data_IF_555722748072
#
_entry.id   IF_555722748072
#
_cell.length_a   1.000
_cell.length_b   1.000
_cell.length_c   1.000
_cell.angle_alpha   90.00
_cell.angle_beta   90.00
_cell.angle_gamma   90.00
#
_symmetry.space_group_name_H-M   'P 1'
#
loop_
_entity.id
_entity.type
_entity.pdbx_description
1 polymer ?
#
# COMPACT_ATOMS: atom_id res chain seq x y z
N UNK A 1 -16.37 1.41 -18.60
CA UNK A 1 -15.10 2.06 -18.79
C UNK A 1 -13.79 1.56 -18.44
N UNK A 2 -12.71 1.37 -18.91
CA UNK A 2 -11.65 0.91 -18.35
C UNK A 2 -11.31 1.36 -16.95
N UNK A 3 -10.73 1.38 -16.12
CA UNK A 3 -10.36 1.62 -14.93
C UNK A 3 -8.66 2.98 -15.22
N UNK A 4 -8.68 3.49 -15.64
CA UNK A 4 -7.49 4.60 -16.25
C UNK A 4 -6.43 4.85 -15.07
N UNK A 5 -6.46 4.23 -14.07
CA UNK A 5 -5.94 4.64 -12.82
C UNK A 5 -6.13 3.32 -12.06
N UNK A 6 -4.61 3.21 -11.31
CA UNK A 6 -4.84 2.48 -10.41
C UNK A 6 -4.38 2.54 -8.93
N UNK A 7 -4.57 2.50 -7.87
CA UNK A 7 -4.51 3.13 -6.81
C UNK A 7 -3.81 1.72 -5.59
N UNK A 8 -2.85 2.45 -5.00
CA UNK A 8 -1.83 1.53 -4.28
C UNK A 8 -1.40 2.36 -2.65
N UNK A 9 -1.15 1.90 -1.55
CA UNK A 9 0.05 2.34 -0.96
C UNK A 9 1.38 1.83 -1.50
N UNK A 10 2.37 2.50 -0.51
CA UNK A 10 3.63 1.63 -0.66
C UNK A 10 4.29 2.52 0.57
N UNK A 11 3.67 3.02 1.22
CA UNK A 11 3.69 3.22 2.79
C UNK A 11 2.73 2.51 4.02
N UNK A 12 3.02 1.71 4.98
CA UNK A 12 2.06 1.51 5.94
C UNK A 12 2.22 1.93 7.33
N UNK A 13 1.22 2.27 8.15
CA UNK A 13 1.35 2.15 9.60
C UNK A 13 0.83 1.06 10.33
N UNK A 14 1.97 0.64 10.58
CA UNK A 14 1.91 -1.09 10.88
C UNK A 14 2.02 -1.67 12.52
N UNK A 15 1.67 -2.50 12.74
CA UNK A 15 2.48 -3.20 14.17
C UNK A 15 4.01 -3.37 14.20
N UNK A 16 4.66 -3.23 13.30
CA UNK A 16 6.53 -2.77 13.39
C UNK A 16 6.99 -1.47 13.29
N UNK A 17 6.36 -0.52 13.05
CA UNK A 17 6.33 1.07 12.81
C UNK A 17 5.64 1.48 11.18
N UNK A 18 6.40 2.56 10.84
CA UNK A 18 6.59 2.72 9.46
C UNK A 18 6.78 1.60 8.57
N UNK A 19 6.54 1.20 7.86
CA UNK A 19 6.67 -0.07 6.54
C UNK A 19 6.80 0.98 5.32
N UNK A 20 8.22 0.89 4.51
CA UNK A 20 8.63 0.93 2.94
C UNK A 20 8.36 0.44 1.96
N UNK A 21 7.75 0.15 0.94
CA UNK A 21 7.83 -0.62 -0.33
C UNK A 21 8.38 -0.06 -1.32
N UNK A 22 8.43 1.40 -1.26
CA UNK A 22 8.80 2.20 -2.46
C UNK A 22 10.00 1.78 -3.49
N UNK A 23 10.94 0.74 -2.67
CA UNK A 23 12.21 0.39 -3.49
C UNK A 23 11.21 -0.76 -4.58
N UNK A 24 10.51 -1.82 -3.77
CA UNK A 24 9.82 -2.49 -4.85
C UNK A 24 9.33 -2.17 -5.61
N UNK A 25 8.11 -0.69 -5.25
CA UNK A 25 6.94 -0.46 -6.50
C UNK A 25 7.79 0.41 -7.06
N UNK A 26 8.73 0.93 -7.12
CA UNK A 26 9.93 2.19 -8.03
C UNK A 26 10.82 1.14 -9.05
N UNK A 27 10.98 -0.07 -8.74
CA UNK A 27 11.51 -0.88 -9.19
C UNK A 27 11.47 -1.10 -10.93
N UNK A 28 12.65 -1.07 -11.94
CA UNK A 28 12.76 -0.65 -13.35
C UNK A 28 12.49 -0.19 -13.71
N UNK A 29 12.13 1.21 -13.09
CA UNK A 29 11.55 2.53 -13.95
C UNK A 29 13.19 3.18 -14.86
N UNK A 30 13.23 4.25 -15.71
CA UNK A 30 14.12 4.39 -16.34
C UNK A 30 14.30 6.20 -15.46
N UNK A 31 13.36 6.20 -15.05
CA UNK A 31 13.05 7.83 -14.20
C UNK A 31 12.38 7.81 -13.31
N UNK A 32 12.75 8.34 -12.35
CA UNK A 32 11.79 9.34 -11.03
C UNK A 32 12.60 10.78 -11.10
N UNK A 33 11.42 11.53 -10.45
CA UNK A 33 11.20 12.98 -10.35
C UNK A 33 10.75 13.01 -8.78
N UNK A 34 11.55 13.29 -8.04
CA UNK A 34 11.83 13.61 -6.23
C UNK A 34 11.30 14.96 -6.08
N UNK A 35 10.31 15.09 -5.49
CA UNK A 35 9.54 16.49 -5.19
C UNK A 35 10.23 16.89 -3.82
N UNK A 36 11.19 17.50 -3.56
CA UNK A 36 12.06 17.83 -2.00
C UNK A 36 11.00 19.52 -1.76
N UNK A 37 11.69 19.67 -0.27
CA UNK A 37 10.90 20.65 0.09
C UNK A 37 9.74 20.20 1.12
N UNK A 38 9.81 21.35 2.21
CA UNK A 38 8.51 21.11 3.35
C UNK A 38 6.73 20.43 3.31
N UNK A 39 6.51 19.66 3.87
CA UNK A 39 5.05 19.68 3.67
C UNK A 39 4.40 20.70 4.09
N UNK A 40 3.49 21.19 3.09
CA UNK A 40 2.55 22.13 2.57
C UNK A 40 2.60 22.99 1.59
N UNK A 41 3.90 22.52 0.36
CA UNK A 41 4.67 23.21 -0.41
C UNK A 41 3.61 22.88 -1.75
N UNK A 42 2.08 21.95 -1.59
CA UNK A 42 1.51 21.89 -2.63
C UNK A 42 1.79 20.51 -3.68
N UNK A 43 2.93 20.13 -2.85
CA UNK A 43 3.46 18.72 -3.37
C UNK A 43 2.10 17.66 -3.96
N UNK A 44 1.60 16.94 -3.12
CA UNK A 44 0.64 16.38 -3.19
C UNK A 44 -0.33 17.10 -4.31
N UNK A 45 -0.86 18.02 -4.63
CA UNK A 45 -1.49 19.08 -5.19
C UNK A 45 -1.03 18.56 -6.70
N UNK A 46 -0.02 19.33 -6.77
CA UNK A 46 0.88 18.74 -8.35
C UNK A 46 0.88 17.53 -8.67
N UNK A 47 1.12 16.56 -7.69
CA UNK A 47 1.13 15.21 -8.21
C UNK A 47 -0.47 14.64 -8.95
N UNK A 48 -1.83 15.62 -8.31
CA UNK A 48 -2.73 14.88 -8.78
C UNK A 48 -3.31 15.57 -9.70
N UNK A 49 -2.90 17.09 -10.19
CA UNK A 49 -3.17 17.90 -11.49
C UNK A 49 -2.69 17.11 -12.49
N UNK A 50 -0.99 16.46 -12.39
CA UNK A 50 -0.63 15.84 -13.48
C UNK A 50 -1.53 14.03 -13.30
N UNK A 51 -1.68 14.03 -12.91
CA UNK A 51 -2.58 12.50 -12.97
C UNK A 51 -3.60 12.63 -13.71
N UNK A 52 -4.30 13.72 -13.74
CA UNK A 52 -5.72 14.22 -14.11
C UNK A 52 -5.47 14.38 -15.53
N UNK A 53 -4.14 15.30 -16.16
CA UNK A 53 -3.67 15.81 -17.21
C UNK A 53 -3.38 14.51 -17.71
N UNK A 54 -2.89 13.37 -17.40
CA UNK A 54 -2.16 12.18 -17.96
C UNK A 54 -3.52 11.25 -18.35
N UNK A 55 -4.17 11.08 -17.50
CA UNK A 55 -6.02 10.43 -17.38
C UNK A 55 -6.79 10.88 -18.68
N UNK A 56 -6.57 12.10 -18.89
CA UNK A 56 -7.29 12.62 -19.69
C UNK A 56 -6.98 12.97 -21.07
N UNK A 57 -5.33 12.69 -21.18
CA UNK A 57 -4.76 12.40 -22.64
C UNK A 57 -4.92 10.66 -22.88
N UNK A 58 -5.63 9.91 -21.94
CA UNK A 58 -5.54 8.72 -21.96
C UNK A 58 -4.84 7.56 -21.76
N UNK A 59 -3.65 7.97 -21.05
CA UNK A 59 -2.26 7.50 -20.30
C UNK A 59 -3.19 6.30 -18.97
N UNK A 60 -2.24 5.42 -18.70
CA UNK A 60 -2.68 5.14 -17.54
C UNK A 60 -1.68 5.54 -16.56
N UNK A 61 -2.14 5.30 -15.47
CA UNK A 61 -1.49 6.33 -14.15
C UNK A 61 -1.51 4.63 -12.96
N UNK A 62 -0.33 4.56 -12.24
CA UNK A 62 -0.61 4.10 -10.79
C UNK A 62 -0.76 5.52 -9.70
N UNK A 63 -1.09 5.47 -8.77
CA UNK A 63 -1.42 6.53 -8.03
C UNK A 63 -0.86 5.73 -6.19
N UNK A 64 0.04 6.30 -5.95
CA UNK A 64 0.54 5.81 -4.73
C UNK A 64 -0.23 6.85 -3.53
N UNK A 65 -0.92 6.40 -3.17
CA UNK A 65 -1.41 7.13 -1.88
C UNK A 65 -1.05 7.18 -0.07
N UNK A 66 -1.16 8.38 0.29
CA UNK A 66 -0.51 8.38 1.90
C UNK A 66 -1.46 7.71 2.95
N UNK A 67 -0.52 7.06 3.67
CA UNK A 67 -1.37 6.63 5.06
C UNK A 67 -1.91 7.32 6.01
N UNK A 68 -1.41 8.56 6.08
CA UNK A 68 -1.72 9.39 7.02
C UNK A 68 -3.51 10.24 6.19
N UNK A 69 -3.31 10.69 5.46
CA UNK A 69 -4.59 11.28 4.31
C UNK A 69 -4.04 10.11 2.66
N UNK A 70 -5.09 9.53 2.83
CA UNK A 70 -5.71 8.38 1.51
C UNK A 70 -6.07 9.56 0.49
N UNK A 71 -6.70 10.61 0.58
CA UNK A 71 -6.57 11.53 -0.70
C UNK A 71 -5.56 12.29 -0.84
N UNK A 72 -4.44 12.03 -0.20
CA UNK A 72 -3.52 12.47 -0.36
C UNK A 72 -2.69 12.09 -1.43
N UNK A 73 -1.98 12.30 -2.75
CA UNK A 73 -0.70 11.54 -3.31
C UNK A 73 0.22 11.69 -2.58
N UNK A 74 1.39 10.34 -2.72
CA UNK A 74 2.43 10.53 -2.47
C UNK A 74 3.71 10.24 -3.12
N UNK A 75 2.61 9.83 -4.41
CA UNK A 75 3.31 9.82 -5.58
C UNK A 75 2.94 8.58 -6.97
N UNK A 76 3.39 9.12 -8.16
CA UNK A 76 2.82 8.32 -9.33
C UNK A 76 4.00 7.33 -10.02
N UNK A 77 2.85 6.54 -10.92
CA UNK A 77 4.03 6.03 -11.96
C UNK A 77 3.66 5.75 -13.32
N UNK A 78 4.12 6.26 -14.50
CA UNK A 78 3.16 6.01 -15.93
C UNK A 78 4.18 5.07 -15.75
N UNK A 79 2.98 3.86 -16.46
CA UNK A 79 3.35 2.91 -16.75
C UNK A 79 3.98 2.62 -17.66
N UNK A 80 3.59 3.00 -19.12
CA UNK A 80 4.49 3.11 -20.33
C UNK A 80 5.62 3.80 -20.93
N UNK A 81 5.56 4.30 -20.34
CA UNK A 81 6.83 5.08 -20.18
C UNK A 81 8.04 4.97 -18.66
N UNK A 82 7.39 4.42 -18.09
CA UNK A 82 7.95 4.12 -17.06
C UNK A 82 9.13 4.79 -16.33
N UNK A 83 8.24 5.72 -16.20
CA UNK A 83 8.36 7.33 -15.18
C UNK A 83 7.69 7.26 -13.78
N UNK A 84 8.57 7.73 -12.88
CA UNK A 84 7.89 7.78 -11.56
C UNK A 84 8.27 9.39 -10.77
N UNK A 85 7.22 9.66 -10.09
CA UNK A 85 7.22 10.93 -9.42
C UNK A 85 6.73 10.65 -8.20
N UNK A 86 7.08 11.04 -7.00
CA UNK A 86 7.21 10.78 -5.93
C UNK A 86 7.66 12.20 -4.70
N UNK A 87 7.13 12.14 -3.77
CA UNK A 87 7.69 13.22 -2.54
C UNK A 87 8.62 12.52 -2.09
N UNK A 88 9.75 13.62 -1.62
CA UNK A 88 11.33 12.75 -1.07
C UNK A 88 10.83 12.80 0.12
N UNK A 89 9.42 13.40 1.16
CA UNK A 89 9.66 13.14 2.20
C UNK A 89 8.86 11.52 2.67
N UNK A 90 8.48 10.69 1.63
CA UNK A 90 8.30 9.41 2.15
C UNK A 90 9.00 8.23 1.10
N UNK A 91 9.79 8.97 0.13
CA UNK A 91 10.84 8.09 -0.60
C UNK A 91 11.75 7.38 0.19
N UNK A 92 11.62 6.90 1.25
CA UNK A 92 12.68 6.26 1.96
C UNK A 92 13.25 4.44 1.19
N UNK A 93 14.43 4.46 0.75
CA UNK A 93 14.98 3.39 0.32
C UNK A 93 15.24 3.12 -1.26
N UNK A 94 14.57 4.43 -1.81
CA UNK A 94 14.88 4.49 -3.50
C UNK A 94 16.20 4.85 -3.93
N UNK A 95 17.32 4.04 -4.28
CA UNK A 95 18.78 4.27 -4.57
C UNK A 95 19.05 4.75 -6.30
N UNK A 96 20.04 5.15 -6.62
CA UNK A 96 20.50 5.63 -7.96
C UNK A 96 21.07 4.35 -8.48
N UNK A 97 21.28 3.21 -7.96
CA UNK A 97 22.06 1.81 -8.64
C UNK A 97 20.45 1.09 -8.80
N UNK A 98 19.32 1.67 -8.84
CA UNK A 98 18.27 0.83 -8.95
C UNK A 98 17.30 1.12 -10.38
N UNK A 99 17.44 2.19 -10.21
CA UNK A 99 16.65 3.38 -11.28
C UNK A 99 17.48 4.05 -12.09
N UNK A 100 17.46 4.35 -13.48
CA UNK A 100 17.88 4.66 -14.51
C UNK A 100 18.66 6.26 -14.35
N UNK A 101 17.52 7.45 -13.70
CA UNK A 101 17.69 8.67 -13.76
C UNK A 101 17.18 9.08 -12.13
N UNK A 102 17.45 10.02 -11.65
CA UNK A 102 16.91 10.62 -10.12
C UNK A 102 17.18 12.22 -10.48
N UNK A 103 15.93 12.41 -11.00
CA UNK A 103 15.73 14.05 -10.35
C UNK A 103 15.16 14.71 -9.49
N UNK A 104 15.92 15.24 -8.61
CA UNK A 104 14.99 16.19 -7.80
C UNK A 104 14.54 18.05 -8.25
N UNK A 105 13.55 17.88 -7.64
CA UNK A 105 12.78 19.39 -7.76
C UNK A 105 12.29 19.74 -6.68
N UNK A 106 13.03 20.53 -6.66
CA UNK A 106 12.92 21.66 -4.91
C UNK A 106 11.68 22.57 -4.81
N UNK A 107 10.33 22.23 -4.25
CA UNK A 107 9.84 22.72 -3.71
C UNK A 107 9.61 23.66 -2.57
N UNK A 108 11.16 23.64 -2.18
CA UNK A 108 11.47 24.42 -1.09
C UNK A 108 11.92 25.99 -1.45
N UNK A 109 12.04 25.91 -2.88
CA UNK A 109 12.30 27.25 -3.62
C UNK A 109 10.86 28.50 -3.48
N UNK A 110 9.86 27.43 -3.54
CA UNK A 110 8.51 28.21 -3.48
C UNK A 110 8.72 29.06 -1.97
N UNK A 111 9.40 28.55 -0.96
CA UNK A 111 8.76 28.91 0.38
C UNK A 111 9.48 30.17 0.29
N UNK A 112 8.72 31.32 1.20
CA UNK A 112 9.21 32.85 1.68
C UNK A 112 9.63 32.27 3.45
N UNK A 113 11.12 31.68 3.22
CA UNK A 113 11.92 32.01 4.67
C UNK A 113 10.98 32.88 5.85
N UNK A 114 11.27 33.97 5.49
CA UNK A 114 11.27 35.66 5.70
C UNK A 114 9.73 35.55 6.72
N UNK A 115 8.66 34.48 5.86
CA UNK A 115 7.74 34.52 6.87
C UNK A 115 7.53 33.81 7.97
N UNK A 116 8.73 32.84 7.82
CA UNK A 116 8.57 31.69 8.95
C UNK A 116 9.50 32.57 9.83
N UNK A 117 8.91 32.97 11.36
CA UNK A 117 9.36 34.10 12.61
C UNK A 117 9.77 32.29 13.24
N UNK A 118 10.75 33.05 13.97
CA UNK A 118 11.61 32.48 15.00
C UNK A 118 10.92 31.34 15.99
N UNK A 119 9.53 32.26 16.50
CA UNK A 119 8.59 31.73 17.04
C UNK A 119 8.41 30.12 16.57
N UNK A 120 7.67 30.88 15.28
CA UNK A 120 6.84 29.50 13.95
C UNK A 120 7.93 28.45 14.35
N UNK A 121 8.90 28.54 13.65
CA UNK A 121 10.02 27.39 14.29
C UNK A 121 10.16 26.39 15.20
N UNK A 122 9.87 27.51 16.78
CA UNK A 122 9.86 27.02 18.12
C UNK A 122 8.43 25.79 17.89
N UNK A 123 7.20 26.94 17.45
CA UNK A 123 6.00 26.04 17.56
C UNK A 123 6.21 24.64 16.52
N UNK A 124 6.67 24.93 15.62
CA UNK A 124 6.64 23.90 14.80
C UNK A 124 7.27 22.31 14.70
N UNK A 125 8.72 22.84 15.78
CA UNK A 125 9.62 21.93 16.26
C UNK A 125 8.76 21.45 17.30
N UNK A 126 8.09 21.92 18.51
CA UNK A 126 7.20 21.24 19.00
C UNK A 126 6.16 20.33 18.85
N UNK A 127 5.27 21.01 17.57
CA UNK A 127 4.68 19.92 16.98
C UNK A 127 5.09 18.95 16.48
N UNK A 128 6.26 18.51 16.02
CA UNK A 128 7.21 17.69 15.21
C UNK A 128 7.58 16.79 16.69
N UNK A 129 7.58 17.41 17.60
CA UNK A 129 8.13 16.26 18.60
C UNK A 129 6.74 15.26 19.16
N UNK A 130 5.45 16.04 19.32
CA UNK A 130 4.33 15.83 19.40
C UNK A 130 3.95 14.64 18.07
N UNK A 131 4.30 15.07 17.30
CA UNK A 131 3.83 14.27 15.88
C UNK A 131 4.58 12.90 15.75
N UNK A 132 5.75 12.83 16.50
CA UNK A 132 6.62 11.88 16.68
C UNK A 132 6.15 10.66 17.69
N UNK A 133 5.76 11.19 18.97
CA UNK A 133 5.39 11.11 20.27
C UNK A 133 3.74 10.16 19.90
N UNK A 134 2.73 10.97 18.86
CA UNK A 134 1.17 10.37 18.26
C UNK A 134 2.15 8.97 17.80
N UNK A 135 2.75 9.06 16.72
CA UNK A 135 2.91 7.53 15.63
C UNK A 135 3.37 6.62 16.75
N UNK A 136 4.57 6.98 18.01
CA UNK A 136 5.05 6.34 18.57
C UNK A 136 4.05 5.17 19.36
N UNK A 137 3.27 6.26 19.55
CA UNK A 137 1.90 5.67 20.76
C UNK A 137 1.22 4.62 19.88
N UNK A 138 0.66 4.95 18.58
CA UNK A 138 -0.32 4.32 17.63
C UNK A 138 0.92 3.07 17.53
N UNK A 139 2.02 3.21 16.90
CA UNK A 139 2.73 1.73 16.61
C UNK A 139 3.04 1.13 17.85
N UNK A 140 2.82 1.54 19.24
CA UNK A 140 3.36 0.71 20.33
C UNK A 140 2.09 0.03 20.44
N UNK A 141 1.05 0.43 20.31
CA UNK A 141 -0.41 0.38 20.38
C UNK A 141 -0.65 -1.03 19.58
N UNK A 142 -0.65 -0.67 18.12
CA UNK A 142 -0.43 -1.66 16.96
C UNK A 142 -0.03 -2.81 17.40
N UNK A 143 1.01 -3.28 17.99
CA UNK A 143 1.95 -3.94 18.47
C UNK A 143 1.29 -4.48 19.46
N UNK A 144 0.59 -4.39 20.24
CA UNK A 144 0.29 -4.65 21.65
C UNK A 144 -1.30 -5.44 20.97
N UNK A 145 -1.99 -4.48 19.99
CA UNK A 145 -2.83 -5.55 18.88
C UNK A 145 -2.83 -6.83 18.27
N UNK A 146 -1.09 -6.88 17.97
CA UNK A 146 -0.74 -8.13 16.86
C UNK A 146 -0.53 -8.95 18.28
N UNK A 147 -0.08 -8.63 19.46
CA UNK A 147 0.30 -9.63 20.28
C UNK A 147 -1.75 -10.62 21.18
N UNK A 148 -2.28 -9.40 20.49
CA UNK A 148 -3.74 -10.12 20.79
C UNK A 148 -4.21 -10.97 20.16
N UNK A 149 -3.96 -10.46 18.65
CA UNK A 149 -4.16 -11.03 17.35
C UNK A 149 -3.41 -12.78 17.43
N UNK A 150 -2.09 -12.90 17.78
CA UNK A 150 -1.49 -14.07 17.79
C UNK A 150 -2.00 -14.81 18.62
N UNK A 151 -2.62 -14.50 20.06
CA UNK A 151 -3.53 -15.05 21.52
C UNK A 151 -4.60 -15.51 20.39
N UNK A 152 -5.35 -15.01 19.61
CA UNK A 152 -6.55 -15.51 18.91
C UNK A 152 -6.37 -16.69 18.00
N UNK A 153 -4.91 -16.52 17.18
CA UNK A 153 -4.62 -17.30 16.15
C UNK A 153 -4.60 -18.86 16.91
N UNK A 154 -3.73 -18.87 18.08
CA UNK A 154 -3.61 -20.65 18.83
C UNK A 154 -4.73 -21.16 19.28
N UNK A 155 -6.01 -20.42 19.18
CA UNK A 155 -7.24 -21.13 19.49
C UNK A 155 -7.54 -22.16 17.94
N UNK A 156 -7.29 -21.41 16.70
CA UNK A 156 -7.24 -22.21 15.28
C UNK A 156 -6.70 -22.98 15.03
N UNK A 157 -5.00 -22.79 15.26
CA UNK A 157 -3.79 -23.37 14.81
C UNK A 157 -3.74 -24.91 15.62
N UNK A 158 -4.21 -25.02 16.76
CA UNK A 158 -4.56 -26.21 17.46
C UNK A 158 -5.11 -27.43 16.57
N UNK A 159 -6.16 -26.85 15.66
CA UNK A 159 -7.24 -27.25 15.03
C UNK A 159 -6.61 -28.06 13.78
N UNK A 160 -5.55 -27.22 12.97
CA UNK A 160 -5.31 -27.01 11.73
C UNK A 160 -5.15 -28.52 10.74
N UNK A 161 -5.53 -28.82 10.10
CA UNK A 161 -4.52 -29.59 9.60
C UNK A 161 -3.52 -29.12 8.32
N UNK A 162 -2.76 -28.85 8.70
CA UNK A 162 -0.92 -28.53 7.89
C UNK A 162 -1.20 -29.25 6.38
N UNK A 163 -1.21 -30.86 6.46
CA UNK A 163 -1.22 -31.83 5.28
C UNK A 163 -2.09 -31.39 4.43
N UNK A 164 -3.23 -30.98 5.20
CA UNK A 164 -3.98 -30.46 4.08
C UNK A 164 -4.24 -29.35 3.45
N UNK A 165 -3.64 -28.03 4.33
CA UNK A 165 -3.32 -26.81 3.29
C UNK A 165 -1.96 -26.84 2.43
N UNK A 166 -1.29 -27.68 3.04
CA UNK A 166 -0.52 -27.98 1.90
C UNK A 166 -0.53 -28.30 1.07
N UNK A 167 -1.49 -29.49 1.33
CA UNK A 167 -1.83 -29.84 -0.40
C UNK A 167 -2.77 -28.65 -1.67
N UNK A 168 -3.80 -28.46 -1.00
CA UNK A 168 -4.47 -26.99 -1.48
C UNK A 168 -3.57 -25.84 -2.04
N UNK A 169 -1.98 -25.68 -1.53
CA UNK A 169 -1.21 -24.77 -2.22
C UNK A 169 -0.85 -25.51 -2.89
N UNK A 170 -0.24 -26.60 -3.26
CA UNK A 170 0.23 -27.78 -4.32
C UNK A 170 -0.95 -28.03 -5.64
N UNK A 171 -1.86 -27.85 -5.50
CA UNK A 171 -2.63 -27.77 -6.42
C UNK A 171 -3.36 -26.41 -6.93
N UNK A 172 -3.86 -25.55 -6.21
CA UNK A 172 -3.00 -24.42 -6.68
C UNK A 172 -1.99 -23.86 -7.50
N UNK A 173 -1.42 -24.26 -6.89
CA UNK A 173 0.11 -24.08 -8.04
C UNK A 173 -0.13 -24.06 -9.57
N UNK A 174 -0.91 -25.60 -9.06
CA UNK A 174 -0.21 -26.58 -10.24
C UNK A 174 -1.57 -26.09 -11.01
N UNK A 175 -2.37 -25.66 -11.01
CA UNK A 175 -4.22 -25.00 -11.83
C UNK A 175 -3.50 -23.58 -12.38
N UNK A 176 -3.11 -22.76 -10.92
CA UNK A 176 -2.62 -21.31 -11.74
C UNK A 176 -1.92 -21.06 -13.16
N UNK A 177 -0.70 -22.24 -12.60
CA UNK A 177 1.27 -22.08 -13.58
C UNK A 177 1.07 -22.81 -14.41
N UNK A 178 0.26 -23.83 -14.62
CA UNK A 178 0.54 -24.67 -15.59
C UNK A 178 0.16 -24.25 -17.09
N UNK A 179 1.51 -24.49 -17.98
CA UNK A 179 1.40 -23.66 -19.21
C UNK A 179 1.82 -22.41 -19.51
N UNK A 180 2.54 -21.84 -18.31
CA UNK A 180 1.96 -20.51 -18.19
C UNK A 180 4.01 -19.85 -17.29
N UNK A 181 4.27 -21.21 -17.49
CA UNK A 181 5.95 -20.70 -16.84
C UNK A 181 6.86 -20.73 -17.86
N UNK A 182 8.13 -20.03 -17.28
CA UNK A 182 9.08 -19.34 -17.10
C UNK A 182 10.54 -19.72 -17.36
N UNK A 183 11.65 -20.53 -17.80
CA UNK A 183 12.98 -20.89 -17.01
C UNK A 183 13.36 -19.60 -16.50
N UNK A 184 12.65 -18.10 -17.11
CA UNK A 184 13.78 -16.81 -16.06
C UNK A 184 12.80 -16.70 -14.74
N UNK A 185 13.50 -16.29 -14.24
CA UNK A 185 13.22 -16.10 -12.33
C UNK A 185 12.37 -14.18 -12.89
N UNK A 186 11.22 -14.18 -12.16
CA UNK A 186 10.73 -12.76 -11.98
C UNK A 186 10.94 -12.43 -10.64
N UNK A 187 11.78 -10.95 -10.44
CA UNK A 187 11.15 -10.52 -9.12
C UNK A 187 10.03 -10.32 -8.62
N UNK A 188 9.59 -10.17 -7.33
CA UNK A 188 7.83 -10.03 -6.83
C UNK A 188 7.93 -8.75 -7.08
N UNK A 189 6.90 -7.80 -7.56
CA UNK A 189 6.81 -6.38 -7.03
C UNK A 189 5.75 -6.16 -5.85
N UNK A 190 6.20 -5.77 -5.13
CA UNK A 190 5.63 -5.68 -3.17
C UNK A 190 5.05 -4.27 -3.28
N UNK A 191 3.67 -4.32 -2.52
CA UNK A 191 2.46 -3.46 -3.18
C UNK A 191 1.99 -3.41 -1.19
N UNK A 192 1.23 -2.25 -1.24
CA UNK A 192 0.02 -2.69 -0.44
C UNK A 192 -1.20 -2.10 -1.06
N UNK A 193 -2.14 -2.85 -0.65
CA UNK A 193 -3.48 -2.68 -1.01
C UNK A 193 -4.10 -1.24 -0.52
N UNK A 194 -3.97 -1.83 0.68
CA UNK A 194 -4.93 -0.81 2.13
C UNK A 194 -3.61 -0.57 3.14
N UNK A 195 -4.13 0.42 3.74
CA UNK A 195 -3.25 0.69 5.08
C UNK A 195 -4.20 1.09 6.31
N UNK A 196 -3.69 0.95 7.51
CA UNK A 196 -4.23 1.55 8.90
C UNK A 196 -4.01 3.03 8.23
N UNK A 197 -5.13 3.78 8.44
CA UNK A 197 -5.64 5.23 8.47
C UNK A 197 -6.24 6.22 9.77
N UNK A 198 -6.08 7.06 9.77
CA UNK A 198 -6.63 8.20 10.53
C UNK A 198 -8.20 7.80 10.54
N UNK A 199 -8.80 7.14 10.03
CA UNK A 199 -10.54 7.20 9.49
C UNK A 199 -10.46 5.49 9.50
N UNK A 200 -9.91 4.94 10.09
CA UNK A 200 -9.84 3.65 10.30
C UNK A 200 -8.89 2.39 8.88
N UNK A 201 -9.37 1.42 8.87
CA UNK A 201 -8.43 0.08 7.80
C UNK A 201 -9.25 1.03 6.46
N UNK A 202 -8.44 1.22 5.09
CA UNK A 202 -8.79 1.74 4.09
C UNK A 202 -8.45 0.89 3.02
N UNK A 203 -8.92 0.68 1.77
CA UNK A 203 -8.10 -0.67 0.82
C UNK A 203 -8.90 0.05 -0.72
N UNK A 204 -8.36 -0.66 -1.65
CA UNK A 204 -8.23 -0.26 -3.19
C UNK A 204 -8.36 -1.80 -3.95
N UNK A 205 -9.04 -3.12 -2.86
CA UNK A 205 -9.27 -4.12 -3.68
C UNK A 205 -10.01 -4.09 -4.72
N UNK A 206 -11.46 -3.75 -4.51
CA UNK A 206 -12.21 -3.21 -5.78
C UNK A 206 -11.95 -2.65 -7.31
N UNK A 207 -10.99 -1.94 -6.87
CA UNK A 207 -10.48 -0.81 -8.18
C UNK A 207 -9.18 -1.52 -8.69
N UNK A 208 -8.47 -2.43 -7.39
CA UNK A 208 -7.26 -3.25 -8.06
C UNK A 208 -7.48 -4.58 -8.66
N UNK A 209 -9.08 -5.02 -8.35
CA UNK A 209 -9.34 -6.42 -9.32
C UNK A 209 -10.62 -6.12 -10.14
N UNK A 210 -10.66 -4.75 -10.40
CA UNK A 210 -11.82 -4.57 -11.53
C UNK A 210 -11.95 -5.52 -12.47
N UNK A 211 -10.57 -5.20 -13.29
CA UNK A 211 -10.56 -5.56 -14.37
C UNK A 211 -10.13 -6.82 -14.94
N UNK A 212 -10.12 -7.47 -13.28
CA UNK A 212 -9.15 -9.27 -13.52
C UNK A 212 -10.39 -10.01 -13.87
N UNK A 213 -10.06 -11.08 -14.80
CA UNK A 213 -10.80 -12.40 -15.53
C UNK A 213 -11.56 -12.76 -13.95
N UNK A 214 -10.60 -13.46 -12.91
CA UNK A 214 -10.69 -14.38 -12.19
C UNK A 214 -10.47 -13.52 -11.06
N UNK A 215 -11.11 -13.68 -9.47
CA UNK A 215 -10.78 -13.48 -8.31
C UNK A 215 -11.27 -15.11 -7.58
N UNK A 216 -10.08 -14.95 -6.35
CA UNK A 216 -9.92 -16.21 -5.51
C UNK A 216 -10.35 -15.54 -4.40
N UNK A 217 -11.14 -15.77 -3.70
CA UNK A 217 -11.49 -15.04 -2.13
C UNK A 217 -11.06 -16.10 -1.25
N UNK A 218 -9.99 -16.09 -0.58
CA UNK A 218 -9.55 -16.80 0.63
C UNK A 218 -10.45 -16.45 2.45
N UNK A 219 -11.27 -17.45 2.19
CA UNK A 219 -12.22 -16.88 3.47
C UNK A 219 -11.27 -17.88 4.44
N UNK A 220 -11.49 -17.41 6.26
CA UNK A 220 -10.73 -18.12 6.99
C UNK A 220 -10.95 -17.50 8.34
N UNK A 221 -10.14 -18.62 9.57
CA UNK A 221 -10.34 -17.41 10.74
C UNK A 221 -8.81 -17.14 10.71
N UNK A 222 -8.44 -16.54 11.77
CA UNK A 222 -7.11 -16.09 12.39
C UNK A 222 -6.26 -17.14 12.40
N UNK A 223 -5.12 -17.58 11.52
CA UNK A 223 -3.87 -18.97 11.89
C UNK A 223 -4.68 -20.04 11.36
N UNK A 224 -5.37 -19.60 9.97
CA UNK A 224 -5.80 -20.51 9.35
C UNK A 224 -4.84 -20.74 7.85
N UNK A 225 -3.80 -20.19 7.93
CA UNK A 225 -2.88 -20.48 6.63
C UNK A 225 -2.70 -19.60 5.59
N UNK A 226 -3.99 -18.94 5.13
CA UNK A 226 -4.15 -17.41 4.51
C UNK A 226 -3.05 -17.20 3.76
N UNK A 227 -1.76 -15.97 4.79
CA UNK A 227 -0.57 -15.51 4.57
C UNK A 227 0.48 -17.23 4.18
N UNK A 228 0.58 -17.91 4.74
CA UNK A 228 1.35 -18.87 4.41
C UNK A 228 0.88 -20.02 2.85
N UNK A 229 -0.49 -19.30 2.83
CA UNK A 229 -0.80 -19.92 1.26
C UNK A 229 -0.17 -19.00 0.32
N UNK A 230 -0.42 -17.80 0.56
CA UNK A 230 -0.25 -16.24 -0.21
C UNK A 230 1.58 -16.53 -0.56
N UNK A 231 2.10 -16.90 0.10
CA UNK A 231 3.80 -16.85 0.61
C UNK A 231 4.36 -18.11 -0.59
N UNK A 232 3.57 -19.09 -0.17
CA UNK A 232 3.97 -20.19 -0.91
C UNK A 232 3.88 -19.63 -2.70
N UNK A 233 2.84 -19.24 -2.65
CA UNK A 233 1.88 -19.06 -3.96
C UNK A 233 3.16 -18.15 -4.88
N UNK A 234 3.32 -17.00 -4.08
CA UNK A 234 4.31 -16.20 -4.47
C UNK A 234 6.07 -16.26 -4.65
N UNK A 235 5.98 -17.30 -4.27
CA UNK A 235 7.79 -18.31 -4.00
C UNK A 235 7.38 -18.67 -5.50
N UNK A 236 6.34 -19.47 -5.70
CA UNK A 236 6.46 -20.64 -6.63
C UNK A 236 6.13 -20.10 -7.66
N UNK A 237 5.86 -18.58 -7.86
CA UNK A 237 5.18 -17.53 -8.98
C UNK A 237 6.95 -17.07 -9.63
N UNK A 238 7.59 -16.94 -8.44
CA UNK A 238 9.00 -16.27 -8.98
C UNK A 238 10.37 -17.95 -9.38
N UNK A 239 9.96 -18.50 -8.68
CA UNK A 239 10.88 -19.77 -9.16
C UNK A 239 10.48 -20.15 -10.46
N UNK A 240 9.30 -19.98 -11.23
CA UNK A 240 8.26 -20.63 -12.34
C UNK A 240 8.57 -18.72 -13.20
N UNK A 241 9.04 -18.22 -13.26
CA UNK A 241 9.12 -17.09 -13.92
C UNK A 241 7.69 -16.09 -14.40
N UNK A 242 7.09 -16.31 -13.39
CA UNK A 242 5.04 -16.40 -13.58
C UNK A 242 5.47 -14.68 -12.74
N UNK A 243 5.02 -13.67 -13.44
CA UNK A 243 5.01 -12.38 -13.18
C UNK A 243 4.12 -12.10 -11.90
N UNK A 244 4.46 -11.72 -10.84
CA UNK A 244 3.37 -11.42 -9.22
C UNK A 244 3.21 -9.74 -8.65
N UNK A 245 2.09 -9.51 -8.22
CA UNK A 245 2.33 -8.18 -7.62
C UNK A 245 2.14 -9.15 -6.11
N UNK A 246 2.64 -8.85 -5.41
CA UNK A 246 2.86 -9.35 -3.98
C UNK A 246 2.09 -7.91 -2.79
N UNK A 247 0.84 -8.23 -2.52
CA UNK A 247 0.24 -7.56 -1.34
C UNK A 247 0.38 -7.40 0.01
N UNK A 248 1.28 -6.97 0.74
CA UNK A 248 1.17 -7.09 2.31
C UNK A 248 -0.01 -6.22 3.19
N UNK A 249 0.23 -7.14 4.20
CA UNK A 249 -0.85 -6.68 4.76
C UNK A 249 -0.44 -5.18 5.53
N UNK A 250 -1.33 -4.47 5.91
CA UNK A 250 -1.81 -2.80 5.80
C UNK A 250 -1.55 -2.87 8.17
N UNK A 251 -1.12 -4.37 8.37
CA UNK A 251 -1.59 -4.01 10.06
C UNK A 251 -0.12 -4.75 10.39
N UNK A 252 -0.13 -5.75 9.75
CA UNK A 252 1.24 -6.74 9.81
C UNK A 252 2.26 -6.98 8.48
N UNK A 253 3.25 -6.01 8.16
CA UNK A 253 3.77 -6.28 6.80
C UNK A 253 4.69 -7.71 7.19
N UNK A 254 4.64 -8.72 7.66
CA UNK A 254 5.03 -9.62 7.52
C UNK A 254 4.09 -10.85 6.99
N UNK A 255 2.95 -10.12 7.08
CA UNK A 255 1.58 -11.35 6.27
C UNK A 255 1.35 -10.49 5.08
N UNK A 256 0.80 -11.43 4.35
CA UNK A 256 0.60 -11.04 2.98
C UNK A 256 -1.02 -11.65 2.74
N UNK A 257 -2.17 -10.39 2.49
CA UNK A 257 -3.19 -10.03 2.10
C UNK A 257 -3.72 -10.83 0.60
N UNK A 258 -2.96 -10.17 -0.28
CA UNK A 258 -3.37 -10.37 -1.93
C UNK A 258 -2.13 -10.68 -2.55
N UNK A 259 -2.32 -11.45 -3.70
CA UNK A 259 -1.69 -11.82 -4.75
C UNK A 259 -2.23 -11.40 -6.27
N UNK A 260 -1.63 -10.32 -7.28
CA UNK A 260 -1.86 -10.59 -8.35
C UNK A 260 -1.15 -11.07 -9.12
N UNK A 261 -1.98 -11.60 -9.92
CA UNK A 261 -1.02 -12.61 -11.70
C UNK A 261 -1.71 -11.65 -12.41
N UNK A 262 -1.14 -10.28 -13.12
CA UNK A 262 -1.58 -9.72 -14.26
C UNK A 262 -1.63 -10.50 -15.67
N UNK A 263 -0.40 -11.47 -15.98
CA UNK A 263 -0.93 -12.21 -17.65
C UNK A 263 -1.58 -13.30 -17.35
N UNK A 264 -2.04 -13.62 -15.74
CA UNK A 264 -3.14 -14.90 -15.61
C UNK A 264 -4.53 -14.09 -15.55
N UNK A 265 -4.51 -12.94 -15.75
CA UNK A 265 -6.24 -11.71 -15.37
C UNK A 265 -6.89 -12.74 -14.22
N UNK A 266 -5.92 -12.78 -12.64
CA UNK A 266 -6.52 -13.78 -11.69
C UNK A 266 -5.55 -12.70 -10.50
N UNK A 267 -6.22 -11.99 -9.51
CA UNK A 267 -6.43 -12.12 -8.13
C UNK A 267 -6.35 -13.38 -7.23
N UNK A 268 -5.57 -13.24 -6.15
CA UNK A 268 -6.40 -14.24 -5.04
C UNK A 268 -5.69 -13.45 -3.58
N UNK A 269 -7.05 -13.20 -2.68
CA UNK A 269 -6.55 -12.31 -1.41
C UNK A 269 -7.69 -13.13 -0.64
N UNK A 270 -7.02 -12.45 0.64
CA UNK A 270 -7.87 -12.51 2.03
C UNK A 270 -9.20 -11.83 1.93
N UNK A 271 -10.20 -12.46 2.67
CA UNK A 271 -11.17 -11.57 2.30
C UNK A 271 -11.79 -11.74 3.50
N UNK A 272 -11.13 -11.75 4.42
CA UNK A 272 -12.17 -11.75 5.87
C UNK A 272 -11.80 -10.55 6.73
N UNK A 273 -12.99 -10.13 7.65
CA UNK A 273 -12.78 -9.46 8.19
C UNK A 273 -11.38 -8.21 8.68
N UNK A 274 -11.34 -7.20 8.22
CA UNK A 274 -11.96 -6.01 7.95
C UNK A 274 -12.29 -5.65 6.68
N UNK A 275 -11.90 -6.60 5.47
CA UNK A 275 -11.54 -6.27 4.19
C UNK A 275 -12.62 -7.51 3.71
N UNK A 276 -14.01 -7.59 4.16
CA UNK A 276 -14.95 -8.88 3.59
C UNK A 276 -15.53 -8.50 2.53
N UNK A 277 -15.18 -9.34 1.35
CA UNK A 277 -16.17 -8.92 0.15
C UNK A 277 -16.18 -10.37 -0.05
N UNK A 278 -17.67 -10.34 -0.96
CA UNK A 278 -18.34 -11.66 -1.66
C UNK A 278 -18.18 -11.77 -3.08
N UNK A 279 -18.58 -12.99 -3.40
CA UNK A 279 -18.52 -13.19 -5.03
C UNK A 279 -19.26 -12.44 -5.03
N UNK A 280 -19.78 -11.75 -6.70
CA UNK A 280 -20.47 -10.56 -7.20
C UNK A 280 -20.37 -10.75 -8.84
N UNK A 281 -19.21 -11.44 -9.01
CA UNK A 281 -18.88 -11.28 -10.45
C UNK A 281 -19.02 -13.12 -11.33
N UNK A 282 -19.02 -13.06 -12.20
CA UNK A 282 -18.68 -14.13 -13.59
C UNK A 282 -17.01 -14.20 -12.60
N UNK A 283 -16.54 -15.39 -12.87
CA UNK A 283 -15.05 -15.84 -12.37
C UNK A 283 -14.75 -15.43 -10.82
N UNK A 284 -15.43 -14.92 -9.75
CA UNK A 284 -15.42 -15.26 -8.59
C UNK A 284 -15.60 -16.84 -7.89
N UNK A 285 -14.66 -16.81 -7.02
CA UNK A 285 -14.34 -18.35 -6.45
C UNK A 285 -14.44 -18.02 -5.03
N UNK A 286 -14.45 -18.93 -4.27
CA UNK A 286 -14.22 -18.89 -2.72
C UNK A 286 -13.44 -19.90 -2.50
N UNK A 287 -12.09 -19.90 -1.58
CA UNK A 287 -11.32 -21.16 -1.21
C UNK A 287 -11.82 -20.75 0.40
N UNK A 288 -12.46 -21.38 0.91
CA UNK A 288 -12.68 -21.24 2.30
C UNK A 288 -11.61 -22.35 3.35
N UNK A 289 -10.81 -21.51 3.54
CA UNK A 289 -9.82 -22.66 4.09
C UNK A 289 -9.76 -23.03 6.12
N UNK A 290 -11.23 -22.56 5.99
CA UNK A 290 -11.57 -22.83 8.09
C UNK A 290 -12.30 -23.80 7.44
N UNK A 291 -13.73 -24.22 6.67
CA UNK A 291 -14.15 -25.42 6.56
C UNK A 291 -13.31 -26.59 5.60
N UNK A 292 -11.89 -25.79 4.96
CA UNK A 292 -11.14 -26.72 4.08
C UNK A 292 -9.95 -27.60 5.03
N UNK A 293 -9.71 -26.64 5.65
CA UNK A 293 -8.28 -27.08 6.96
C UNK A 293 -8.42 -27.30 8.03
N UNK A 294 -9.75 -26.97 8.89
CA UNK A 294 -10.10 -27.13 10.18
C UNK A 294 -11.16 -28.09 10.40
N UNK A 295 -11.28 -28.74 11.54
CA UNK A 295 -12.20 -29.33 12.38
C UNK A 295 -13.37 -27.90 12.75
N UNK A 296 -14.56 -28.81 12.30
CA UNK A 296 -15.67 -27.83 12.89
C UNK A 296 -15.49 -27.67 14.35
N UNK A 297 -16.08 -26.88 15.14
CA UNK A 297 -16.07 -27.04 16.09
C UNK A 297 -15.65 -25.74 17.41
N UNK A 298 -14.25 -25.65 16.64
CA UNK A 298 -13.24 -24.54 17.51
C UNK A 298 -14.40 -22.75 17.55
N UNK A 299 -14.79 -22.43 17.16
CA UNK A 299 -15.77 -21.47 17.41
C UNK A 299 -16.80 -21.54 18.73
N UNK A 300 -17.27 -22.18 18.75
CA UNK A 300 -18.43 -22.87 19.49
C UNK A 300 -18.30 -23.45 20.94
N UNK A 301 -16.75 -24.23 20.94
CA UNK A 301 -15.62 -24.78 22.04
C UNK A 301 -15.31 -23.23 22.90
N UNK A 302 -14.60 -22.54 22.15
CA UNK A 302 -13.55 -21.29 22.29
C UNK A 302 -14.66 -20.02 22.65
N UNK A 303 -16.23 -20.33 22.52
CA UNK A 303 -16.44 -18.89 21.73
C UNK A 303 -16.54 -17.64 22.91
N UNK A 304 -16.42 -18.07 24.51
CA UNK A 304 -16.32 -16.73 25.99
C UNK A 304 -15.28 -16.24 25.12
N UNK A 305 -14.07 -17.11 24.89
CA UNK A 305 -12.49 -16.93 25.17
C UNK A 305 -12.68 -15.80 23.75
N UNK A 306 -12.91 -16.48 22.64
CA UNK A 306 -12.70 -16.20 21.27
C UNK A 306 -13.60 -14.61 21.73
N UNK A 307 -14.68 -14.28 22.10
CA UNK A 307 -15.72 -12.91 22.02
C UNK A 307 -14.29 -12.02 23.15
N UNK A 308 -13.73 -12.36 24.40
CA UNK A 308 -12.98 -11.81 24.98
C UNK A 308 -12.06 -11.08 24.70
N UNK A 309 -11.59 -12.45 23.54
CA UNK A 309 -10.04 -11.66 22.39
C UNK A 309 -10.53 -10.63 21.54
N UNK A 310 -11.53 -10.94 21.03
CA UNK A 310 -12.32 -10.08 19.94
C UNK A 310 -12.69 -8.65 20.38
N UNK A 311 -12.78 -8.39 21.51
CA UNK A 311 -12.84 -7.52 22.41
C UNK A 311 -12.16 -6.62 22.76
N UNK A 312 -10.69 -6.78 23.28
CA UNK A 312 -9.53 -6.36 23.38
C UNK A 312 -8.98 -5.94 22.19
N UNK A 313 -9.34 -6.66 20.98
CA UNK A 313 -8.22 -6.85 19.95
C UNK A 313 -8.68 -5.60 19.40
N UNK A 314 -10.36 -5.36 19.38
CA UNK A 314 -10.93 -4.34 18.69
C UNK A 314 -10.83 -2.89 19.93
N UNK A 315 -11.00 -2.72 20.46
CA UNK A 315 -10.62 -1.65 21.65
C UNK A 315 -9.19 -1.07 21.17
N UNK A 316 -7.82 -1.89 20.96
CA UNK A 316 -6.73 -1.89 20.87
C UNK A 316 -6.65 -0.98 19.79
N UNK A 317 -6.95 -1.65 18.47
CA UNK A 317 -7.74 -1.21 17.44
C UNK A 317 -8.01 0.25 16.92
N UNK A 318 -8.76 0.19 17.64
CA UNK A 318 -9.69 1.79 18.27
C UNK A 318 -8.59 3.00 18.77
N UNK A 319 -7.60 2.52 19.44
CA UNK A 319 -7.04 3.20 20.26
C UNK A 319 -5.67 3.54 19.43
N UNK A 320 -5.59 2.60 18.45
CA UNK A 320 -4.17 2.82 17.94
C UNK A 320 -4.63 3.69 16.85
N UNK A 321 -5.67 3.98 16.34
CA UNK A 321 -6.67 4.64 14.89
C UNK A 321 -6.77 6.50 15.96
N UNK A 322 -6.71 6.47 17.13
CA UNK A 322 -6.79 7.72 17.26
C UNK A 322 -5.66 8.28 17.71
N UNK A 323 -4.34 7.36 18.02
CA UNK A 323 -2.80 8.25 17.79
C UNK A 323 -2.87 8.64 16.39
N UNK A 324 -3.42 7.75 15.67
CA UNK A 324 -3.33 8.20 13.80
C UNK A 324 -4.08 9.11 13.56
N UNK A 325 -5.34 9.46 14.10
CA UNK A 325 -5.89 10.77 13.61
C UNK A 325 -5.01 11.90 14.63
N UNK A 326 -4.62 11.93 15.69
CA UNK A 326 -3.97 12.64 16.49
C UNK A 326 -2.75 13.15 15.80
N UNK A 327 -1.93 12.61 14.82
CA UNK A 327 -0.85 12.44 14.36
C UNK A 327 -1.42 13.42 13.07
N UNK A 328 -2.81 12.98 12.28
CA UNK A 328 -3.02 13.70 11.32
C UNK A 328 -3.18 15.30 11.55
N UNK A 329 -4.16 15.29 12.64
CA UNK A 329 -4.59 16.90 12.95
C UNK A 329 -3.24 17.63 13.56
N UNK A 330 -2.00 16.71 14.01
CA UNK A 330 -0.44 17.42 14.34
C UNK A 330 -0.16 17.87 12.84
N UNK A 331 0.30 16.92 12.31
CA UNK A 331 0.73 17.20 10.78
C UNK A 331 0.07 18.36 10.10
N UNK A 332 -1.53 18.30 10.11
CA UNK A 332 -2.05 19.54 9.63
C UNK A 332 -1.66 20.58 10.23
N UNK A 333 -1.53 20.99 11.41
CA UNK A 333 -0.84 22.32 11.90
C UNK A 333 0.38 22.63 11.69
N UNK A 334 1.42 21.96 11.97
CA UNK A 334 2.61 21.89 10.79
C UNK A 334 2.44 22.61 9.29
N UNK A 335 1.52 21.60 8.48
CA UNK A 335 1.08 22.48 7.35
C UNK A 335 0.93 23.64 6.77
N UNK A 336 -0.02 24.19 7.81
CA UNK A 336 -0.75 25.31 7.55
C UNK A 336 0.39 26.03 7.77
N UNK A 337 1.50 26.28 8.57
CA UNK A 337 2.87 27.20 8.76
C UNK A 337 3.69 27.37 7.48
N UNK A 338 3.78 26.35 6.59
CA UNK A 338 4.43 25.91 5.35
C UNK A 338 3.27 26.61 3.84
N UNK A 339 2.30 26.19 4.39
CA UNK A 339 1.63 26.86 3.32
C UNK A 339 1.31 28.17 3.32
N UNK A 340 1.09 28.77 4.62
CA UNK A 340 0.83 30.24 4.70
C UNK A 340 2.06 30.72 4.26
N UNK A 341 3.50 30.23 4.32
CA UNK A 341 4.77 30.64 4.17
C UNK A 341 5.44 30.59 1.76
N UNK A 342 3.90 30.15 1.64
CA UNK A 342 4.72 29.20 0.14
C UNK A 342 3.82 30.52 -0.59
N UNK A 343 5.01 30.97 -1.81
CA UNK A 343 3.79 30.92 -2.86
C UNK A 343 3.63 29.97 -3.92
N UNK A 344 2.49 30.19 -3.98
CA UNK A 344 1.94 28.89 -4.84
C UNK A 344 1.80 29.80 -6.76
N UNK A 345 2.56 30.88 -7.19
CA UNK A 345 2.73 31.02 -8.03
C UNK A 345 4.18 30.36 -8.64
N UNK A 346 4.95 30.13 -7.76
CA UNK A 346 6.43 29.50 -7.93
C UNK A 346 6.31 28.17 -8.05
N UNK A 347 5.34 27.45 -7.23
CA UNK A 347 4.42 26.11 -7.14
C UNK A 347 4.14 25.49 -8.70
N UNK A 348 3.05 26.62 -9.13
CA UNK A 348 2.32 26.80 -10.56
C UNK A 348 3.68 26.78 -11.68
N UNK A 349 4.46 27.37 -11.57
CA UNK A 349 6.19 27.52 -12.54
C UNK A 349 6.43 25.70 -12.40
N UNK A 350 7.11 25.71 -11.29
CA UNK A 350 7.59 24.15 -10.94
C UNK A 350 6.59 23.23 -11.75
N UNK A 351 5.38 23.00 -11.31
CA UNK A 351 4.67 22.14 -12.00
C UNK A 351 4.61 22.22 -13.19
N UNK A 352 4.64 23.51 -14.30
CA UNK A 352 4.51 23.98 -15.65
C UNK A 352 6.14 22.94 -15.83
N UNK A 353 7.02 23.52 -15.37
CA UNK A 353 8.50 22.98 -15.66
C UNK A 353 8.29 21.35 -15.73
N UNK A 354 7.93 20.62 -14.74
CA UNK A 354 7.91 19.12 -14.71
C UNK A 354 7.15 18.70 -15.79
N UNK A 355 5.68 19.41 -15.67
CA UNK A 355 4.77 18.80 -16.55
C UNK A 355 5.61 18.88 -18.44
N UNK A 356 6.26 20.03 -18.43
CA UNK A 356 7.00 20.07 -19.90
C UNK A 356 8.00 19.05 -20.30
N UNK A 357 8.62 18.87 -18.86
CA UNK A 357 9.72 17.74 -19.29
C UNK A 357 9.01 16.47 -19.27
N UNK A 358 7.82 15.93 -18.42
CA UNK A 358 7.13 14.76 -18.86
C UNK A 358 6.74 14.65 -20.18
N UNK A 359 6.26 15.81 -20.56
CA UNK A 359 5.72 15.50 -22.09
C UNK A 359 6.56 15.24 -23.17
N UNK A 360 7.48 16.13 -23.07
CA UNK A 360 8.82 15.98 -24.12
C UNK A 360 9.29 14.34 -23.85
N UNK A 361 10.04 14.11 -23.00
CA UNK A 361 9.82 13.19 -23.14
C UNK A 361 9.02 11.34 -23.41
N UNK A 362 7.62 11.93 -22.61
CA UNK A 362 6.45 10.89 -23.56
C UNK A 362 6.38 10.96 -25.18
N UNK A 363 6.47 12.45 -25.55
CA UNK A 363 6.49 12.55 -27.01
C UNK A 363 7.63 11.78 -27.74
N UNK A 364 8.74 11.86 -27.38
CA UNK A 364 10.22 11.12 -28.08
C UNK A 364 9.75 9.47 -27.72
N UNK A 365 9.40 8.77 -26.84
CA UNK A 365 9.59 7.89 -26.53
C UNK A 365 8.35 7.07 -27.65
N UNK A 366 7.02 7.82 -27.89
CA UNK A 366 5.87 7.54 -28.83
C UNK A 366 6.82 7.68 -30.25
N UNK A 367 7.81 8.26 -30.50
CA UNK A 367 8.78 8.75 -31.98
C UNK A 367 9.35 7.72 -32.44
N UNK A 368 9.74 7.26 -31.64
CA UNK A 368 11.28 5.70 -31.14
C UNK A 368 10.32 4.10 -31.00
N UNK A 369 9.36 4.07 -31.35
CA UNK A 369 8.60 3.31 -31.45
C UNK A 369 8.39 3.09 -32.79
#
# INVERSE_FOLDING_TARGET
>A
MVEKSSHYFARGNTAHGAHFLYKSAFDGLNKIFVLTGPQGTGKSTVIRNLTNNLLDKGQHVQCFHSPLRPDDLDGIILTESKIGIIDGQVCEGISENEVGEINFIDFGEALDNSLILLEHTRMIEDLRGKLASAYSQAYETFLTALRIHDEWEKYYIKSMDFMKADQIAKDLIQELYAGHESDTLTAPRHLFFGAATPKGAFDFIQSLTAQLERRIFIKGRPGSGKSTLLKRLANAAEQKGIEVQVFHCGFDPNSLDMLIFPKLQTAIFDSTAPHEYFPDRDGDEVLDMYTLTMDPGTDEAYAAEIAAIKERYSAKMKEATSFLAEAEAIDSQIKAYYVAATNFSIVEELQQQLQSELYERIGSMQLSK
#
